data_IF_787299631544
#
_entry.id   IF_787299631544
#
_cell.length_a   1.000
_cell.length_b   1.000
_cell.length_c   1.000
_cell.angle_alpha   90.00
_cell.angle_beta   90.00
_cell.angle_gamma   90.00
#
_symmetry.space_group_name_H-M   'P 1'
#
loop_
_entity.id
_entity.type
_entity.pdbx_description
1 polymer ?
#
# COMPACT_ATOMS: atom_id res chain seq x y z
N UNK A 1 2.26 -2.70 19.87
CA UNK A 1 2.53 -3.43 18.45
C UNK A 1 2.85 -5.10 18.36
N UNK A 2 2.63 -6.42 17.55
CA UNK A 2 2.14 -7.97 17.63
C UNK A 2 3.37 -8.49 18.28
N UNK A 3 4.66 -7.78 18.27
CA UNK A 3 5.75 -8.40 18.36
C UNK A 3 6.34 -10.12 17.57
N UNK A 4 5.89 -9.79 16.27
CA UNK A 4 6.33 -11.10 15.94
C UNK A 4 7.78 -11.04 15.55
N UNK A 5 7.92 -12.72 15.81
CA UNK A 5 9.38 -12.80 15.58
C UNK A 5 9.88 -13.15 14.08
N UNK A 6 10.87 -13.14 13.44
CA UNK A 6 11.20 -12.99 12.44
C UNK A 6 10.50 -14.47 11.37
N UNK A 7 10.56 -15.57 12.06
CA UNK A 7 10.31 -17.12 11.89
C UNK A 7 8.70 -16.73 12.16
N UNK A 8 7.88 -15.81 12.64
CA UNK A 8 6.63 -15.71 12.74
C UNK A 8 5.99 -15.21 11.44
N UNK A 9 6.37 -13.93 10.92
CA UNK A 9 6.87 -13.04 9.74
C UNK A 9 6.70 -14.00 8.35
N UNK A 10 8.18 -15.22 8.35
CA UNK A 10 8.51 -15.91 7.47
C UNK A 10 7.24 -16.68 7.04
N UNK A 11 6.96 -17.44 8.26
CA UNK A 11 5.59 -18.68 8.24
C UNK A 11 4.26 -18.07 7.75
N UNK A 12 3.99 -16.58 8.17
CA UNK A 12 2.83 -15.82 7.25
C UNK A 12 3.02 -15.80 6.07
N UNK A 13 4.34 -15.69 5.17
CA UNK A 13 4.58 -15.40 4.16
C UNK A 13 3.73 -16.32 3.45
N UNK A 14 4.09 -17.82 3.87
CA UNK A 14 4.19 -19.06 3.15
C UNK A 14 2.82 -19.16 2.74
N UNK A 15 1.98 -19.13 4.49
CA UNK A 15 0.46 -19.28 4.05
C UNK A 15 -0.28 -18.36 2.95
N UNK A 16 0.14 -17.03 3.53
CA UNK A 16 -0.42 -16.12 2.41
C UNK A 16 -0.28 -15.83 0.68
N UNK A 17 1.23 -16.45 0.41
CA UNK A 17 2.08 -15.68 -1.02
C UNK A 17 2.33 -16.65 -1.47
N UNK A 18 2.45 -17.14 -2.55
CA UNK A 18 3.26 -18.19 -3.42
C UNK A 18 4.22 -17.28 -3.69
N UNK A 19 5.36 -16.25 -3.04
CA UNK A 19 6.69 -15.87 -3.25
C UNK A 19 7.91 -16.85 -2.74
N UNK A 20 8.77 -17.26 -3.81
CA UNK A 20 9.98 -18.15 -3.42
C UNK A 20 10.50 -18.37 -2.30
N UNK A 21 11.15 -18.98 -1.88
CA UNK A 21 11.47 -18.94 -0.56
C UNK A 21 12.75 -17.65 -0.25
N UNK A 22 13.64 -17.79 -1.20
CA UNK A 22 14.89 -16.79 -0.95
C UNK A 22 14.33 -15.64 -1.23
N UNK A 23 13.10 -15.50 -2.04
CA UNK A 23 12.60 -13.52 -1.81
C UNK A 23 11.44 -13.45 -0.48
N UNK A 24 11.20 -14.17 0.09
CA UNK A 24 11.06 -14.16 1.46
C UNK A 24 11.58 -14.39 2.34
N UNK A 25 12.51 -14.66 2.13
CA UNK A 25 13.40 -14.27 3.48
C UNK A 25 14.57 -12.60 3.25
N UNK A 26 14.36 -12.32 1.63
CA UNK A 26 15.24 -11.24 1.96
C UNK A 26 13.83 -10.05 1.76
N UNK A 27 12.84 -10.36 1.96
CA UNK A 27 11.62 -9.25 2.24
C UNK A 27 11.38 -9.53 3.31
N UNK A 28 11.46 -10.22 4.54
CA UNK A 28 11.25 -10.39 5.68
C UNK A 28 12.80 -9.29 6.52
N UNK A 29 13.89 -9.81 5.87
CA UNK A 29 14.73 -9.06 6.43
C UNK A 29 14.80 -7.34 6.56
N UNK A 30 14.11 -7.27 4.83
CA UNK A 30 14.30 -5.76 4.34
C UNK A 30 12.80 -5.09 5.46
N UNK A 31 12.20 -6.02 5.79
CA UNK A 31 11.19 -5.21 6.93
C UNK A 31 11.72 -5.26 8.35
N UNK A 32 12.09 -5.89 8.87
CA UNK A 32 12.82 -5.78 10.10
C UNK A 32 14.09 -4.77 9.85
N UNK A 33 15.01 -4.36 8.76
CA UNK A 33 15.71 -3.50 8.42
C UNK A 33 14.88 -1.83 8.28
N UNK A 34 14.19 -1.67 7.38
CA UNK A 34 13.47 -0.62 7.22
C UNK A 34 11.69 -0.58 7.57
N UNK A 35 12.02 -0.42 9.04
CA UNK A 35 10.53 -0.64 9.70
C UNK A 35 9.52 0.99 9.27
N UNK A 36 8.56 0.26 8.98
CA UNK A 36 7.58 0.87 8.07
C UNK A 36 7.63 1.14 6.50
N UNK A 37 8.23 1.13 6.23
CA UNK A 37 8.55 1.28 4.38
C UNK A 37 7.66 0.69 4.08
N UNK A 38 7.25 -0.88 4.03
CA UNK A 38 6.47 -1.86 3.27
C UNK A 38 4.52 -1.07 3.64
N UNK A 39 4.41 -0.81 4.82
CA UNK A 39 2.92 -0.23 4.81
C UNK A 39 2.72 0.41 3.58
N UNK A 40 3.97 1.74 3.14
CA UNK A 40 3.47 2.36 2.22
C UNK A 40 2.55 2.57 0.88
N UNK A 41 2.54 1.31 0.03
CA UNK A 41 2.52 0.52 -0.71
C UNK A 41 0.94 0.42 -0.58
N UNK A 42 0.20 -0.30 0.66
CA UNK A 42 -1.34 -0.47 1.19
C UNK A 42 -1.94 0.55 1.58
N UNK A 43 -1.26 1.49 2.56
CA UNK A 43 -1.79 2.53 2.88
C UNK A 43 -1.88 3.73 1.81
N UNK A 44 -1.01 4.08 0.90
CA UNK A 44 -1.27 5.21 0.20
C UNK A 44 -2.59 4.50 -1.29
N UNK A 45 -2.45 3.29 -1.49
CA UNK A 45 -3.31 2.42 -2.11
C UNK A 45 -5.20 3.10 -1.73
N UNK A 46 -5.10 1.92 -0.10
CA UNK A 46 -6.38 2.78 0.46
C UNK A 46 -7.11 3.83 0.67
N UNK A 47 -6.06 5.17 0.18
CA UNK A 47 -6.20 6.75 0.84
C UNK A 47 -6.63 7.18 -0.40
N UNK A 48 -6.06 6.60 -1.57
CA UNK A 48 -6.09 6.94 -2.81
C UNK A 48 -8.02 6.54 -3.54
N UNK A 49 -7.81 5.19 -2.92
CA UNK A 49 -9.33 4.70 -3.29
C UNK A 49 -10.39 5.76 -2.46
N UNK A 50 -10.02 5.98 -0.96
CA UNK A 50 -10.81 6.49 -0.17
C UNK A 50 -10.98 8.15 -0.84
N UNK A 51 -10.21 8.66 -1.40
CA UNK A 51 -10.46 9.88 -1.88
C UNK A 51 -11.32 9.82 -3.24
N UNK A 52 -11.01 9.41 -3.77
CA UNK A 52 -11.87 8.86 -5.46
C UNK A 52 -13.45 8.51 -5.16
N UNK A 53 -13.54 7.78 -3.66
CA UNK A 53 -14.52 7.41 -3.45
C UNK A 53 -15.67 8.54 -3.04
N UNK A 54 -14.41 9.38 -2.16
CA UNK A 54 -14.96 10.74 -1.69
C UNK A 54 -15.64 11.84 -3.04
N UNK A 55 -14.90 11.92 -3.93
CA UNK A 55 -15.12 12.46 -4.97
C UNK A 55 -16.49 12.49 -5.79
N UNK A 56 -16.13 10.69 -5.79
CA UNK A 56 -17.37 10.21 -7.11
C UNK A 56 -18.85 10.90 -6.30
N UNK A 57 -18.51 10.50 -4.93
CA UNK A 57 -19.63 10.43 -4.11
C UNK A 57 -20.25 12.08 -4.02
N UNK A 58 -19.24 12.96 -3.87
CA UNK A 58 -19.32 14.70 -3.77
C UNK A 58 -19.76 15.13 -4.89
N UNK A 59 -18.90 14.74 -6.67
CA UNK A 59 -19.35 15.43 -7.52
C UNK A 59 -20.62 14.78 -8.16
N UNK A 60 -21.05 13.94 -7.95
CA UNK A 60 -21.86 12.64 -8.37
C UNK A 60 -21.84 12.51 -9.89
N UNK A 61 -23.05 12.95 -11.41
CA UNK A 61 -22.88 13.06 -12.71
C UNK A 61 -21.59 14.57 -12.52
N UNK A 62 -21.23 15.10 -12.01
CA UNK A 62 -20.51 15.59 -12.69
C UNK A 62 -18.38 15.04 -12.55
N UNK A 63 -19.06 14.26 -12.02
CA UNK A 63 -17.31 13.14 -11.15
C UNK A 63 -16.92 12.87 -12.91
N UNK A 64 -15.39 12.98 -13.09
CA UNK A 64 -15.04 12.51 -14.29
C UNK A 64 -13.30 12.11 -13.77
N UNK A 65 -13.65 10.81 -14.05
CA UNK A 65 -12.33 10.02 -13.52
C UNK A 65 -10.84 10.16 -13.79
N UNK A 66 -10.84 10.44 -15.23
CA UNK A 66 -9.83 11.48 -16.03
C UNK A 66 -9.38 12.55 -15.40
N UNK A 67 -10.01 13.72 -14.86
CA UNK A 67 -9.91 14.77 -14.07
C UNK A 67 -9.27 14.43 -12.74
N UNK A 68 -9.70 13.43 -12.20
CA UNK A 68 -9.31 12.81 -11.16
C UNK A 68 -7.81 12.24 -10.44
N UNK A 69 -7.47 11.81 -12.12
CA UNK A 69 -6.18 11.29 -12.05
C UNK A 69 -5.13 12.26 -12.65
N UNK A 70 -5.47 13.40 -13.54
CA UNK A 70 -4.87 14.72 -13.51
C UNK A 70 -4.62 15.17 -12.37
N UNK A 71 -5.55 15.64 -11.18
CA UNK A 71 -5.02 16.34 -10.19
C UNK A 71 -4.34 15.14 -9.15
N UNK A 72 -4.24 13.66 -8.95
CA UNK A 72 -3.52 13.02 -8.58
C UNK A 72 -1.97 12.84 -9.15
N UNK A 73 -1.72 13.49 -10.56
CA UNK A 73 -0.45 13.45 -11.18
C UNK A 73 0.49 14.58 -11.34
N UNK A 74 -0.78 15.46 -11.40
CA UNK A 74 -0.40 16.82 -11.88
C UNK A 74 0.77 17.71 -11.27
N UNK A 75 0.76 17.26 -9.45
CA UNK A 75 1.35 17.70 -8.41
C UNK A 75 2.46 16.89 -7.99
N UNK A 76 3.04 15.71 -9.05
CA UNK A 76 4.17 14.80 -8.09
C UNK A 76 3.83 14.38 -7.06
N UNK A 77 4.94 13.51 -6.90
CA UNK A 77 4.95 12.63 -5.50
C UNK A 77 4.68 13.45 -4.43
N UNK A 78 3.62 13.74 -3.26
CA UNK A 78 3.18 14.71 -2.35
C UNK A 78 2.75 13.64 -0.99
N UNK A 79 3.24 14.41 0.09
CA UNK A 79 2.50 13.41 1.28
C UNK A 79 1.28 13.51 1.67
N UNK A 80 0.66 12.46 2.03
CA UNK A 80 -0.90 11.91 1.69
C UNK A 80 -1.27 12.20 3.05
#
# INVERSE_FOLDING_TARGET
>A
SQHWTRQQMVDFFHDHSSIDETNIQAEVDRYIAWPGQALGYKMGQLKLLELRQKAETTLGPKFDIRAFHDVVLDSGALPM
#
